data_IF_599360230769
#
_entry.id   IF_599360230769
#
_cell.length_a   1.000
_cell.length_b   1.000
_cell.length_c   1.000
_cell.angle_alpha   90.00
_cell.angle_beta   90.00
_cell.angle_gamma   90.00
#
_symmetry.space_group_name_H-M   'P 1'
#
loop_
_entity.id
_entity.type
_entity.pdbx_description
1 polymer ?
#
# COMPACT_ATOMS: atom_id res chain seq x y z
N UNK A 1 5.28 18.51 3.00
CA UNK A 1 4.94 17.21 1.51
C UNK A 1 4.91 16.09 2.68
N UNK A 2 3.66 15.58 1.96
CA UNK A 2 3.04 14.35 2.39
C UNK A 2 3.96 13.07 2.44
N UNK A 3 3.82 12.44 2.98
CA UNK A 3 4.46 11.24 2.78
C UNK A 3 3.84 9.84 3.46
N UNK A 4 4.16 8.84 2.34
CA UNK A 4 3.32 7.66 2.52
C UNK A 4 4.22 6.68 2.80
N UNK A 5 4.01 5.24 3.67
CA UNK A 5 4.64 4.01 3.70
C UNK A 5 3.58 2.70 3.09
N UNK A 6 4.12 2.56 1.47
CA UNK A 6 3.62 0.90 0.95
C UNK A 6 4.31 -0.03 0.58
N UNK A 7 3.69 -0.98 1.01
CA UNK A 7 4.31 -2.46 1.38
C UNK A 7 3.24 -3.29 -0.12
N UNK A 8 4.26 -3.49 -0.87
CA UNK A 8 3.12 -4.03 -1.83
C UNK A 8 4.23 -5.55 -2.21
N UNK A 9 3.23 -6.32 -3.05
CA UNK A 9 3.51 -8.11 -3.12
C UNK A 9 4.12 -7.61 -4.84
N UNK A 10 5.36 -7.88 -5.70
CA UNK A 10 5.94 -8.27 -6.86
C UNK A 10 6.55 -9.54 -6.98
N UNK A 11 5.81 -10.44 -7.27
CA UNK A 11 6.58 -11.84 -7.52
C UNK A 11 7.04 -12.17 -9.10
N UNK A 12 7.95 -12.77 -9.18
CA UNK A 12 8.34 -13.11 -10.42
C UNK A 12 7.65 -13.65 -11.39
N UNK A 13 6.41 -14.42 -10.80
CA UNK A 13 5.79 -14.65 -11.94
C UNK A 13 4.09 -13.64 -11.50
N UNK A 14 4.24 -12.72 -10.98
CA UNK A 14 2.85 -12.14 -10.63
C UNK A 14 3.07 -10.82 -9.65
N UNK A 15 2.51 -9.66 -10.81
CA UNK A 15 2.41 -8.34 -10.38
C UNK A 15 1.06 -8.12 -9.39
N UNK A 16 0.41 -7.92 -8.41
CA UNK A 16 -0.13 -7.94 -8.06
C UNK A 16 -1.76 -6.17 -8.39
N UNK A 17 -2.13 -6.38 -9.24
CA UNK A 17 -2.66 -5.24 -9.92
C UNK A 17 -2.84 -4.10 -8.62
N UNK A 18 -3.56 -4.64 -7.47
CA UNK A 18 -4.35 -3.46 -6.26
C UNK A 18 -2.57 -3.07 -5.94
N UNK A 19 -1.34 -3.81 -5.87
CA UNK A 19 -0.68 -2.46 -5.66
C UNK A 19 -0.20 -1.63 -6.40
N UNK A 20 0.07 -1.91 -7.59
CA UNK A 20 0.06 -1.04 -8.54
C UNK A 20 -1.09 0.28 -8.67
N UNK A 21 -1.90 -0.05 -8.39
CA UNK A 21 -3.39 1.05 -8.35
C UNK A 21 -2.81 1.44 -6.75
N UNK A 22 -2.41 0.97 -6.13
CA UNK A 22 -1.98 1.91 -4.69
C UNK A 22 -1.18 2.78 -4.62
N UNK A 23 -0.49 2.61 -5.74
CA UNK A 23 0.65 3.31 -5.83
C UNK A 23 0.57 4.46 -6.79
N UNK A 24 -0.37 4.02 -7.62
CA UNK A 24 -0.54 5.40 -8.75
C UNK A 24 -1.83 6.26 -7.91
N UNK A 25 -2.17 5.59 -6.91
CA UNK A 25 -3.32 6.62 -6.14
C UNK A 25 -2.66 7.55 -5.43
N UNK A 26 -1.28 7.22 -4.68
CA UNK A 26 -0.37 8.03 -3.72
C UNK A 26 0.62 8.75 -4.53
N UNK A 27 0.99 8.29 -5.86
CA UNK A 27 1.94 9.30 -6.93
C UNK A 27 0.56 10.53 -7.73
N UNK A 28 -0.65 9.85 -7.48
CA UNK A 28 -1.66 11.18 -8.40
C UNK A 28 -2.02 12.07 -7.30
N UNK A 29 -2.21 11.76 -6.13
CA UNK A 29 -2.10 12.34 -4.86
C UNK A 29 -0.83 13.61 -4.38
N UNK A 30 0.07 13.39 -4.79
CA UNK A 30 1.30 14.16 -4.31
C UNK A 30 1.76 13.54 -2.93
N UNK A 31 2.11 12.33 -2.86
CA UNK A 31 2.35 11.73 -1.82
C UNK A 31 4.15 11.35 -1.98
N UNK A 32 4.52 11.57 -0.98
CA UNK A 32 5.95 11.31 -1.22
C UNK A 32 5.75 9.39 -0.76
N UNK A 33 5.91 8.78 -1.85
CA UNK A 33 5.65 7.44 -1.41
C UNK A 33 7.03 6.67 -0.90
N UNK A 34 7.37 6.14 0.35
CA UNK A 34 8.33 5.16 0.71
C UNK A 34 7.70 3.49 0.46
N UNK A 35 8.27 3.02 -0.21
CA UNK A 35 7.86 1.49 -1.11
C UNK A 35 8.58 0.52 -0.92
N UNK A 36 7.96 -0.81 -0.06
CA UNK A 36 8.46 -1.71 0.49
C UNK A 36 7.69 -2.90 -0.64
N UNK A 37 9.12 -3.75 -1.50
CA UNK A 37 8.24 -4.60 -2.68
C UNK A 37 8.75 -5.88 -1.59
N UNK A 38 7.78 -6.60 -1.53
CA UNK A 38 7.65 -8.29 -1.24
C UNK A 38 7.88 -8.75 -2.37
N UNK A 39 9.23 -10.08 -2.44
CA UNK A 39 9.08 -10.42 -3.42
C UNK A 39 9.36 -11.44 -4.16
N UNK A 40 8.87 -12.35 -2.12
CA UNK A 40 9.18 -14.10 -2.16
C UNK A 40 7.35 -13.98 -1.41
N UNK A 41 6.80 -15.43 -1.47
CA UNK A 41 5.84 -16.22 -1.17
C UNK A 41 6.21 -15.85 0.68
N UNK A 42 7.34 -16.23 1.06
CA UNK A 42 8.20 -16.51 2.49
C UNK A 42 7.91 -14.49 3.11
N UNK A 43 7.75 -13.75 2.41
CA UNK A 43 8.24 -12.11 2.96
C UNK A 43 6.78 -11.47 2.50
N UNK A 44 6.12 -12.52 1.73
CA UNK A 44 4.23 -11.83 1.70
C UNK A 44 3.89 -12.20 3.33
N UNK A 45 4.14 -13.95 3.89
CA UNK A 45 3.59 -14.32 4.76
C UNK A 45 4.42 -14.33 5.84
N UNK A 46 5.42 -13.56 6.06
CA UNK A 46 6.18 -13.05 7.18
C UNK A 46 5.50 -11.87 7.92
N UNK A 47 5.12 -10.96 6.28
CA UNK A 47 5.02 -9.55 6.46
C UNK A 47 3.72 -9.55 7.25
N UNK A 48 1.98 -10.48 6.93
CA UNK A 48 1.18 -10.65 7.20
C UNK A 48 0.70 -11.04 8.86
N UNK A 49 2.05 -12.26 9.24
CA UNK A 49 1.95 -12.11 9.69
C UNK A 49 2.55 -10.95 10.96
N UNK A 50 3.93 -10.69 10.78
CA UNK A 50 4.14 -9.71 11.66
C UNK A 50 3.32 -8.35 11.88
N UNK A 51 2.36 -7.95 10.97
CA UNK A 51 1.30 -6.88 11.17
C UNK A 51 -0.05 -6.95 11.07
N UNK A 52 -0.19 -8.74 11.40
CA UNK A 52 -1.83 -9.37 11.93
C UNK A 52 -2.53 -9.02 10.25
N UNK A 53 -2.42 -8.75 9.87
CA UNK A 53 -2.83 -8.19 7.77
C UNK A 53 -3.02 -9.67 7.41
N UNK A 54 -4.68 -9.99 6.77
CA UNK A 54 -4.58 -10.96 5.69
C UNK A 54 -4.62 -10.16 4.06
N UNK A 55 -3.96 -9.15 3.60
CA UNK A 55 -4.08 -8.98 2.17
C UNK A 55 -2.87 -8.08 2.19
N UNK A 56 -2.16 -7.74 1.26
CA UNK A 56 -1.44 -6.95 0.65
C UNK A 56 -1.64 -6.10 -0.61
N UNK A 57 -2.01 -4.88 -1.11
CA UNK A 57 -1.23 -3.88 -0.27
C UNK A 57 -1.52 -3.26 1.27
N UNK A 58 -0.44 -2.70 1.42
CA UNK A 58 -0.84 -2.26 2.88
C UNK A 58 -0.25 -0.67 2.90
N UNK A 59 -0.74 0.70 3.05
CA UNK A 59 -0.36 1.72 2.67
C UNK A 59 -0.71 2.33 4.42
N UNK A 60 0.61 2.91 4.76
CA UNK A 60 0.41 3.60 5.82
C UNK A 60 0.92 5.16 5.94
N UNK A 61 -0.39 6.24 6.41
CA UNK A 61 -0.17 8.18 6.33
C UNK A 61 0.10 8.28 7.74
N UNK A 62 1.39 9.24 7.80
CA UNK A 62 1.51 9.75 8.75
C UNK A 62 1.40 8.58 9.95
N UNK A 63 2.03 7.10 10.21
CA UNK A 63 1.94 6.24 10.73
C UNK A 63 0.81 5.71 11.58
N UNK A 64 -0.31 6.26 10.43
CA UNK A 64 -1.74 5.19 10.72
C UNK A 64 -1.75 4.12 9.26
N UNK A 65 -2.51 3.32 10.22
CA UNK A 65 -2.93 2.13 8.42
C UNK A 65 -4.24 2.77 7.97
N UNK A 66 -3.68 2.47 6.54
CA UNK A 66 -4.91 3.24 5.69
C UNK A 66 -5.47 2.27 5.07
N UNK A 67 -4.55 0.80 4.80
CA UNK A 67 -5.09 -0.77 4.73
C UNK A 67 -4.78 -0.54 2.72
N UNK A 68 -5.41 -1.12 2.23
CA UNK A 68 -5.58 -1.78 0.83
C UNK A 68 -6.08 -0.21 0.03
N UNK A 69 -5.61 -1.09 -1.51
CA UNK A 69 -6.26 -0.22 -2.68
C UNK A 69 -7.65 0.75 -2.50
N UNK A 70 -8.40 0.02 -2.22
CA UNK A 70 -10.17 0.14 -1.57
C UNK A 70 -10.04 1.28 -0.56
N UNK A 71 -9.57 0.90 0.72
CA UNK A 71 -9.14 1.95 1.86
C UNK A 71 -8.78 3.10 1.14
N UNK A 72 -7.74 2.80 0.42
CA UNK A 72 -6.83 4.28 0.17
C UNK A 72 -7.52 5.56 -0.64
N UNK A 73 -8.57 4.66 -1.64
CA UNK A 73 -9.13 5.43 -2.73
C UNK A 73 -10.23 6.73 -2.32
N UNK A 74 -10.49 5.42 -1.05
CA UNK A 74 -12.18 6.14 0.22
C UNK A 74 -11.22 7.47 0.53
N UNK A 75 -9.93 7.11 1.26
CA UNK A 75 -9.24 8.10 2.59
C UNK A 75 -9.02 9.34 1.65
N UNK A 76 -8.57 9.40 0.35
CA UNK A 76 -8.21 10.72 -0.90
C UNK A 76 -9.62 10.72 -1.23
N UNK A 77 -10.19 10.60 -1.15
CA UNK A 77 -11.54 11.17 -1.85
C UNK A 77 -12.26 11.81 -0.50
N UNK A 78 -12.41 11.38 0.79
CA UNK A 78 -12.67 12.03 1.58
C UNK A 78 -11.69 13.27 1.87
N UNK A 79 -10.31 13.19 2.23
CA UNK A 79 -9.40 14.27 2.21
C UNK A 79 -9.40 15.07 0.82
N UNK A 80 -9.67 15.01 -0.47
CA UNK A 80 -9.81 15.87 -0.96
C UNK A 80 -11.39 16.57 -1.03
N UNK A 81 -12.09 16.16 -0.47
CA UNK A 81 -13.66 16.81 -0.12
C UNK A 81 -13.55 17.60 1.03
N UNK A 82 -12.36 17.23 1.88
CA UNK A 82 -12.49 17.95 3.16
C UNK A 82 -11.14 18.97 2.93
#
# INVERSE_FOLDING_TARGET
MKAAQLTRMVLPDHTCPFGVRARELLDGAGYQVDETLLTTRAEVEAYKAEHKVATTPQVFIDGHRVGGSDALEEFLATEAAG
#
